data_IF_313775351763
#
_entry.id   IF_313775351763
#
_cell.length_a   1.000
_cell.length_b   1.000
_cell.length_c   1.000
_cell.angle_alpha   90.00
_cell.angle_beta   90.00
_cell.angle_gamma   90.00
#
_symmetry.space_group_name_H-M   'P 1'
#
loop_
_entity.id
_entity.type
_entity.pdbx_description
1 polymer ?
#
# COMPACT_ATOMS: atom_id res chain seq x y z
N UNK A 1 11.66 23.36 -7.83
CA UNK A 1 11.56 21.76 -8.32
C UNK A 1 10.67 21.31 -7.27
N UNK A 2 9.05 21.03 -7.24
CA UNK A 2 8.83 19.65 -6.21
C UNK A 2 9.49 18.46 -6.02
N UNK A 3 9.69 19.06 -4.51
CA UNK A 3 9.93 17.29 -4.07
C UNK A 3 9.18 16.80 -2.97
N UNK A 4 8.58 15.92 -3.91
CA UNK A 4 7.38 14.37 -2.92
C UNK A 4 7.82 14.46 -1.64
N UNK A 5 7.59 14.35 -0.50
CA UNK A 5 8.43 14.37 0.73
C UNK A 5 7.91 12.82 1.32
N UNK A 6 8.94 11.85 2.00
CA UNK A 6 8.73 11.01 2.22
C UNK A 6 8.43 11.40 3.84
N UNK A 7 7.42 10.70 4.72
CA UNK A 7 6.59 11.02 5.84
C UNK A 7 6.85 9.57 6.92
N UNK A 8 8.33 9.59 7.96
CA UNK A 8 7.85 8.31 8.56
C UNK A 8 6.43 8.96 9.87
N UNK A 9 6.57 7.95 10.96
CA UNK A 9 5.44 7.80 11.27
C UNK A 9 5.49 8.85 12.77
N UNK A 10 6.72 9.05 12.97
CA UNK A 10 7.46 10.03 13.64
C UNK A 10 6.83 11.28 13.75
N UNK A 11 7.11 11.59 11.70
CA UNK A 11 6.50 13.30 11.49
C UNK A 11 5.30 13.48 11.94
N UNK A 12 4.14 12.44 12.29
CA UNK A 12 2.81 12.49 13.28
C UNK A 12 2.41 12.54 15.00
N UNK A 13 3.48 11.80 14.98
CA UNK A 13 3.71 11.77 16.68
C UNK A 13 4.20 12.64 17.39
N UNK A 14 3.22 12.93 18.02
CA UNK A 14 3.71 14.34 18.85
C UNK A 14 4.56 13.60 20.82
N UNK A 15 4.18 12.30 20.76
CA UNK A 15 4.65 11.52 22.25
C UNK A 15 5.79 10.47 21.92
N UNK A 16 7.01 10.40 22.27
CA UNK A 16 7.81 9.43 22.30
C UNK A 16 7.51 7.98 22.61
N UNK A 17 6.68 7.53 23.28
CA UNK A 17 6.17 6.35 23.47
C UNK A 17 5.57 5.72 22.59
N UNK A 18 5.14 6.11 21.67
CA UNK A 18 4.53 5.80 20.29
C UNK A 18 5.39 5.84 18.91
N UNK A 19 6.65 5.99 18.98
CA UNK A 19 7.59 6.49 17.34
C UNK A 19 6.79 5.58 16.48
N UNK A 20 6.26 4.37 16.24
CA UNK A 20 5.97 3.68 14.88
C UNK A 20 4.41 3.11 14.95
N UNK A 21 3.84 3.91 15.62
CA UNK A 21 2.26 3.91 15.48
C UNK A 21 1.47 5.23 15.81
N UNK A 22 0.86 5.43 15.14
CA UNK A 22 -0.02 6.97 14.76
C UNK A 22 -1.15 6.40 14.79
N UNK A 23 -2.53 7.08 15.28
CA UNK A 23 -3.80 6.91 15.20
C UNK A 23 -4.01 8.42 15.98
N UNK A 24 -5.17 8.62 15.04
CA UNK A 24 -6.38 10.00 15.10
C UNK A 24 -7.37 10.25 14.40
N UNK A 25 -8.19 10.98 14.64
CA UNK A 25 -9.53 10.91 14.03
C UNK A 25 -8.97 11.83 12.53
N UNK A 26 -9.55 11.41 11.25
CA UNK A 26 -9.06 12.20 10.05
C UNK A 26 -9.14 13.83 10.19
N UNK A 27 -10.26 14.02 11.16
CA UNK A 27 -10.62 15.27 10.98
C UNK A 27 -9.17 16.41 11.93
N UNK A 28 -8.76 15.99 13.00
CA UNK A 28 -7.48 16.67 13.77
C UNK A 28 -6.01 16.13 13.23
N UNK A 29 -6.30 15.12 12.71
CA UNK A 29 -5.09 14.75 11.75
C UNK A 29 -4.75 16.08 10.50
N UNK A 30 -6.07 16.15 10.00
CA UNK A 30 -5.67 17.32 9.31
C UNK A 30 -5.53 18.81 9.54
N UNK A 31 -6.00 19.16 10.58
CA UNK A 31 -5.78 20.77 11.77
C UNK A 31 -4.36 20.45 11.46
N UNK A 32 -3.86 19.32 11.74
CA UNK A 32 -2.35 19.01 13.28
C UNK A 32 -1.12 18.95 11.26
N UNK A 33 -1.66 18.16 9.95
CA UNK A 33 -0.93 18.09 8.87
C UNK A 33 -1.03 18.81 7.77
N UNK A 34 -0.96 20.03 7.66
CA UNK A 34 -1.71 21.04 6.90
C UNK A 34 -1.00 20.37 5.49
N UNK A 35 0.04 20.10 5.78
CA UNK A 35 1.15 18.95 4.28
C UNK A 35 0.48 17.98 3.59
N UNK A 36 -0.37 17.37 4.47
CA UNK A 36 -0.81 16.00 3.64
C UNK A 36 -2.12 16.19 2.83
N UNK A 37 -2.70 17.23 1.96
CA UNK A 37 -3.28 17.49 1.06
C UNK A 37 -2.10 17.70 0.08
N UNK A 38 -0.93 17.69 0.08
CA UNK A 38 0.28 17.50 -0.97
C UNK A 38 0.35 16.25 -1.00
N UNK A 39 0.67 15.94 -3.03
CA UNK A 39 1.59 14.76 -3.11
C UNK A 39 2.64 14.13 -2.04
N UNK A 40 2.65 12.90 -1.26
CA UNK A 40 3.65 12.67 -0.88
C UNK A 40 3.53 11.24 -0.65
N UNK A 41 4.44 10.56 0.01
CA UNK A 41 4.71 8.66 0.60
C UNK A 41 4.82 8.92 1.99
N UNK A 42 4.61 7.78 2.44
CA UNK A 42 5.08 7.40 3.71
C UNK A 42 5.75 5.89 3.25
N UNK A 43 6.77 5.85 4.44
CA UNK A 43 7.95 4.97 4.96
C UNK A 43 7.06 3.58 5.79
N UNK A 44 5.66 3.28 5.45
CA UNK A 44 5.16 3.26 6.99
C UNK A 44 3.73 2.48 6.13
N UNK A 45 3.07 1.58 6.80
CA UNK A 45 1.51 1.44 6.24
C UNK A 45 0.62 2.62 6.60
N UNK A 46 -0.32 2.91 6.07
CA UNK A 46 -1.35 3.92 6.18
C UNK A 46 -2.91 2.89 5.90
N UNK A 47 -3.78 3.31 7.11
CA UNK A 47 -5.18 2.97 6.95
C UNK A 47 -6.05 4.54 7.27
N UNK A 48 -7.15 4.11 6.02
CA UNK A 48 -8.03 5.60 6.12
C UNK A 48 -9.15 4.72 5.94
N UNK A 49 -10.35 5.18 7.00
CA UNK A 49 -11.46 4.70 7.03
C UNK A 49 -12.08 6.62 7.45
N UNK A 50 -12.99 6.36 6.09
CA UNK A 50 -13.77 7.86 5.95
C UNK A 50 -15.59 7.03 6.65
N UNK A 51 -16.06 7.97 7.49
CA UNK A 51 -17.43 8.15 7.99
C UNK A 51 -18.31 8.97 7.31
N UNK A 52 -17.90 9.99 7.18
CA UNK A 52 -18.70 11.22 6.10
C UNK A 52 -17.78 11.90 5.11
N UNK A 53 -18.88 12.70 4.37
CA UNK A 53 -18.09 13.96 3.56
C UNK A 53 -17.44 13.08 2.15
N UNK A 54 -16.80 13.85 1.26
CA UNK A 54 -16.64 12.82 -0.23
C UNK A 54 -15.68 13.63 -0.50
N UNK A 55 -15.25 13.56 -2.11
CA UNK A 55 -13.58 13.71 -1.97
C UNK A 55 -13.05 13.00 -3.35
N UNK A 56 -11.63 12.85 -3.55
CA UNK A 56 -11.07 12.33 -4.45
C UNK A 56 -9.61 12.11 -3.38
N UNK A 57 -8.99 10.56 -3.83
CA UNK A 57 -7.96 9.64 -2.96
C UNK A 57 -7.03 9.16 -4.81
N UNK A 58 -6.10 10.26 -5.16
CA UNK A 58 -5.40 10.21 -5.86
C UNK A 58 -4.33 9.01 -5.39
N UNK A 59 -3.88 7.56 -5.45
CA UNK A 59 -3.05 6.64 -5.63
C UNK A 59 -2.30 6.22 -6.32
N UNK A 60 -1.22 6.82 -6.43
CA UNK A 60 -0.13 6.26 -7.43
C UNK A 60 -0.29 7.11 -8.78
N UNK A 61 -1.49 6.46 -9.42
CA UNK A 61 -1.80 6.76 -11.17
C UNK A 61 -3.47 6.95 -11.16
N UNK A 62 -4.05 6.19 -10.31
CA UNK A 62 -5.25 5.57 -10.30
C UNK A 62 -5.93 7.18 -9.21
N UNK A 63 -7.29 7.46 -9.32
CA UNK A 63 -8.40 8.50 -8.62
C UNK A 63 -9.35 7.05 -7.86
N UNK A 64 -9.68 7.61 -6.95
CA UNK A 64 -10.71 6.42 -6.45
C UNK A 64 -11.85 7.61 -5.73
N UNK A 65 -12.78 7.83 -6.12
CA UNK A 65 -14.13 8.69 -5.12
C UNK A 65 -14.27 8.13 -3.90
N UNK A 66 -14.04 9.06 -2.78
CA UNK A 66 -14.44 8.98 -1.37
C UNK A 66 -15.82 9.43 -1.28
N UNK A 67 -16.41 8.55 -0.56
CA UNK A 67 -17.70 8.20 0.36
C UNK A 67 -17.56 7.49 1.78
N UNK A 68 -18.76 7.73 2.27
CA UNK A 68 -19.28 6.82 3.44
C UNK A 68 -18.85 5.36 3.53
N UNK A 69 -17.97 4.99 4.23
CA UNK A 69 -17.50 3.59 3.83
C UNK A 69 -16.27 3.14 3.49
N UNK A 70 -15.92 4.40 2.76
CA UNK A 70 -14.45 3.76 1.79
C UNK A 70 -13.21 3.73 2.71
N UNK A 71 -12.65 2.49 2.88
CA UNK A 71 -11.47 2.36 3.30
C UNK A 71 -10.47 2.20 2.28
N UNK A 72 -9.57 3.36 3.10
CA UNK A 72 -8.40 3.13 2.22
C UNK A 72 -6.96 2.05 2.67
N UNK A 73 -6.00 1.15 2.18
CA UNK A 73 -4.95 0.87 2.55
C UNK A 73 -3.53 0.63 2.09
N UNK A 74 -2.57 1.38 1.94
CA UNK A 74 -1.44 1.88 1.63
C UNK A 74 -0.38 1.09 2.47
N UNK A 75 0.53 0.68 1.52
CA UNK A 75 1.83 0.18 2.22
C UNK A 75 2.99 1.16 1.67
N UNK A 76 4.35 1.43 2.23
CA UNK A 76 4.96 1.67 2.08
C UNK A 76 5.69 2.08 0.41
N UNK A 77 6.05 3.73 0.39
CA UNK A 77 6.35 3.97 -1.33
C UNK A 77 5.33 3.91 -2.17
N UNK A 78 3.79 4.14 -1.22
CA UNK A 78 2.78 4.31 -2.18
C UNK A 78 2.72 6.07 -2.54
N UNK A 79 2.91 6.83 -3.39
CA UNK A 79 2.24 8.38 -3.68
C UNK A 79 0.76 8.27 -3.21
N UNK A 80 0.67 9.35 -2.86
CA UNK A 80 -0.70 9.57 -2.60
C UNK A 80 -1.36 11.16 -2.15
N UNK A 81 -2.22 11.73 -3.04
CA UNK A 81 -3.00 12.95 -1.96
C UNK A 81 -4.55 13.15 -1.47
N UNK A 82 -5.04 13.94 -1.12
CA UNK A 82 -6.58 14.06 -1.21
C UNK A 82 -6.92 15.21 -1.58
N UNK A 83 -8.00 15.56 -2.28
CA UNK A 83 -8.85 16.56 -2.51
C UNK A 83 -10.20 16.18 -1.79
N UNK A 84 -10.34 17.62 -0.78
CA UNK A 84 -11.60 16.74 0.28
C UNK A 84 -12.87 17.65 0.63
N UNK A 85 -13.76 17.40 0.35
CA UNK A 85 -14.84 18.08 1.05
C UNK A 85 -14.95 18.26 2.82
N UNK A 86 -15.69 19.66 2.59
CA UNK A 86 -15.23 20.31 4.16
C UNK A 86 -15.82 19.46 5.48
N UNK A 87 -16.09 18.82 4.96
CA UNK A 87 -17.51 17.98 6.01
C UNK A 87 -16.87 16.60 6.56
N UNK A 88 -15.45 16.39 6.01
CA UNK A 88 -15.03 15.12 6.05
C UNK A 88 -14.80 14.87 7.22
N UNK A 89 -14.89 13.68 7.57
CA UNK A 89 -15.19 12.99 8.76
C UNK A 89 -13.98 11.46 8.59
N UNK A 90 -13.62 10.93 9.75
CA UNK A 90 -13.34 9.76 9.06
C UNK A 90 -11.54 9.21 10.78
N UNK A 91 -10.96 8.44 10.35
CA UNK A 91 -10.02 7.59 11.06
C UNK A 91 -8.67 7.61 10.39
N UNK A 92 -7.54 7.99 10.50
CA UNK A 92 -6.12 7.30 10.41
C UNK A 92 -4.91 7.07 11.03
N UNK A 93 -4.49 5.35 10.45
CA UNK A 93 -3.54 5.02 10.96
C UNK A 93 -2.78 4.84 10.61
N UNK A 94 -0.93 4.94 10.92
CA UNK A 94 0.03 4.94 10.51
C UNK A 94 0.68 4.01 11.48
N UNK A 95 1.24 3.45 10.97
CA UNK A 95 2.25 2.34 11.61
C UNK A 95 3.46 1.51 10.41
N UNK A 96 4.46 1.26 11.50
CA UNK A 96 5.94 0.74 11.27
C UNK A 96 5.66 -1.06 10.77
N UNK A 97 5.87 -1.61 9.65
CA UNK A 97 6.22 -3.08 9.06
C UNK A 97 7.13 -3.75 10.60
N UNK A 98 7.91 -3.02 11.19
CA UNK A 98 8.84 -3.64 12.17
C UNK A 98 8.10 -3.64 13.02
N UNK A 99 7.56 -3.00 14.08
CA UNK A 99 6.39 -2.31 15.11
C UNK A 99 5.63 -3.99 14.54
N UNK A 100 4.67 -3.85 14.17
CA UNK A 100 3.78 -4.91 13.45
C UNK A 100 4.13 -6.61 13.68
N UNK A 101 5.14 -6.63 13.06
CA UNK A 101 5.91 -7.62 13.19
C UNK A 101 6.76 -8.11 13.69
N UNK A 102 7.40 -7.24 14.73
CA UNK A 102 8.06 -7.51 16.19
C UNK A 102 6.96 -8.23 17.31
N UNK A 103 5.65 -7.59 17.20
CA UNK A 103 4.81 -7.69 18.19
C UNK A 103 3.90 -8.95 18.16
N UNK A 104 3.24 -9.23 16.56
CA UNK A 104 2.71 -10.14 16.41
C UNK A 104 3.93 -11.51 16.62
N UNK A 105 5.04 -11.60 15.92
CA UNK A 105 6.37 -12.48 15.62
C UNK A 105 5.71 -13.38 14.88
N UNK A 106 5.12 -14.55 14.79
CA UNK A 106 4.56 -15.67 13.47
C UNK A 106 4.00 -15.17 12.18
N UNK A 107 2.63 -14.20 12.94
CA UNK A 107 2.01 -13.28 11.90
C UNK A 107 2.65 -12.03 11.36
N UNK A 108 2.52 -11.92 9.86
CA UNK A 108 3.12 -10.85 9.38
C UNK A 108 2.10 -10.06 8.93
N UNK A 109 2.78 -8.68 9.08
CA UNK A 109 1.67 -7.50 7.97
C UNK A 109 1.69 -8.21 6.66
N UNK A 110 2.85 -8.49 6.16
CA UNK A 110 2.78 -8.98 4.55
C UNK A 110 1.19 -10.62 4.58
N UNK A 111 1.58 -11.02 5.33
CA UNK A 111 0.21 -11.93 5.26
C UNK A 111 -1.13 -11.19 5.09
N UNK A 112 -1.51 -10.21 4.99
CA UNK A 112 -2.39 -9.64 4.59
C UNK A 112 -2.49 -8.99 2.89
N UNK A 113 -3.51 -10.19 2.54
CA UNK A 113 -3.30 -9.85 0.83
C UNK A 113 -3.79 -8.21 0.22
N UNK A 114 -4.44 -7.55 1.04
CA UNK A 114 -4.97 -6.79 0.81
C UNK A 114 -3.80 -5.93 1.09
N UNK A 115 -2.66 -5.83 0.88
CA UNK A 115 -2.08 -4.52 1.59
C UNK A 115 -0.64 -4.97 0.17
N UNK A 116 -0.95 -5.88 -0.91
CA UNK A 116 -0.53 -6.05 -1.94
C UNK A 116 -0.74 -5.31 -3.35
N UNK A 117 0.00 -4.44 -3.73
CA UNK A 117 -0.34 -3.18 -4.19
C UNK A 117 -0.62 -3.96 -6.25
N UNK A 118 -0.09 -5.42 -6.37
CA UNK A 118 0.00 -5.33 -7.76
C UNK A 118 -1.61 -6.09 -8.06
N UNK A 119 -2.28 -6.74 -6.84
CA UNK A 119 -3.79 -6.89 -7.04
C UNK A 119 -4.80 -6.37 -6.92
N UNK A 120 -4.23 -5.44 -6.10
CA UNK A 120 -5.70 -5.14 -5.05
C UNK A 120 -5.57 -3.28 -5.51
N UNK A 121 -6.81 -2.77 -5.69
CA UNK A 121 -7.60 -1.55 -5.73
C UNK A 121 -6.99 -1.19 -3.87
N UNK A 122 -6.10 -0.08 -3.52
CA UNK A 122 -5.75 -0.02 -2.40
C UNK A 122 -7.56 0.48 -1.37
N UNK A 123 -8.71 0.73 -2.09
CA UNK A 123 -9.74 1.28 -1.90
C UNK A 123 -10.76 0.03 -1.37
N UNK A 124 -11.38 0.01 -0.21
CA UNK A 124 -12.37 -1.06 -0.19
C UNK A 124 -13.66 0.04 0.55
N UNK A 125 -15.00 -0.68 0.40
CA UNK A 125 -16.04 0.39 0.11
C UNK A 125 -16.62 -0.79 1.14
N UNK A 126 -17.00 -0.28 2.32
CA UNK A 126 -17.76 -0.43 3.84
C UNK A 126 -19.61 -0.42 3.26
N UNK A 127 -20.38 -1.12 3.01
CA UNK A 127 -21.72 -0.51 2.78
C UNK A 127 -22.22 -0.15 4.09
N UNK A 128 -23.41 0.72 4.05
CA UNK A 128 -24.14 0.67 5.59
C UNK A 128 -24.42 0.41 6.48
N UNK A 129 -24.87 -1.10 6.07
CA UNK A 129 -25.11 -2.45 7.19
C UNK A 129 -23.67 -2.76 7.94
N UNK A 130 -22.37 -2.70 7.15
CA UNK A 130 -21.26 -3.68 7.53
C UNK A 130 -20.53 -2.21 8.17
N UNK A 131 -20.69 -1.14 7.95
CA UNK A 131 -19.74 -0.72 8.95
C UNK A 131 -20.22 -0.32 10.18
N UNK A 132 -21.26 -1.18 11.02
CA UNK A 132 -21.19 -1.71 12.77
C UNK A 132 -20.22 -2.33 12.69
N UNK A 133 -19.57 -3.16 11.44
CA UNK A 133 -19.11 -4.51 12.61
C UNK A 133 -17.60 -3.51 12.41
N UNK A 134 -17.18 -3.20 11.76
CA UNK A 134 -15.69 -2.31 11.65
C UNK A 134 -15.86 -0.86 12.50
N UNK A 135 -16.33 0.08 12.59
CA UNK A 135 -16.42 1.31 13.14
C UNK A 135 -16.31 1.24 14.20
N UNK A 136 -16.78 0.18 15.16
CA UNK A 136 -16.44 0.33 16.88
C UNK A 136 -14.78 -0.30 17.33
N UNK A 137 -13.96 -0.86 16.44
CA UNK A 137 -12.76 -0.92 16.76
C UNK A 137 -11.70 0.61 16.37
N UNK A 138 -12.15 1.35 15.56
CA UNK A 138 -11.51 2.44 15.15
C UNK A 138 -12.15 3.73 16.61
N UNK A 139 -13.46 3.83 17.15
CA UNK A 139 -13.95 4.59 18.21
C UNK A 139 -12.75 4.02 19.44
N UNK A 140 -12.89 2.82 19.43
CA UNK A 140 -12.03 2.08 20.64
C UNK A 140 -10.17 2.30 20.34
N UNK A 141 -9.82 2.32 19.50
CA UNK A 141 -8.62 2.90 19.37
C UNK A 141 -8.21 4.36 19.60
N UNK A 142 -9.37 5.62 19.00
CA UNK A 142 -9.38 7.04 19.32
C UNK A 142 -9.38 6.74 21.29
N UNK A 143 -10.15 6.12 21.66
CA UNK A 143 -10.48 5.81 23.08
C UNK A 143 -9.29 5.83 23.96
N UNK A 144 -8.44 4.75 23.51
CA UNK A 144 -7.04 4.01 24.07
C UNK A 144 -5.94 4.96 23.89
N UNK A 145 -6.34 5.56 22.52
CA UNK A 145 -4.69 6.67 22.10
C UNK A 145 -4.93 7.90 23.14
N UNK A 146 -6.38 8.26 23.79
CA UNK A 146 -6.20 9.65 24.50
C UNK A 146 -5.77 9.07 26.13
N UNK A 147 -5.74 7.74 26.42
CA UNK A 147 -5.68 7.78 27.72
C UNK A 147 -4.03 7.25 27.73
N UNK A 148 -3.10 7.67 28.70
CA UNK A 148 -1.73 6.60 28.83
C UNK A 148 -2.01 5.55 29.98
N UNK A 149 -2.45 4.84 29.63
CA UNK A 149 -2.94 2.96 30.58
C UNK A 149 -1.79 2.16 30.23
N UNK A 150 -1.91 1.36 31.18
CA UNK A 150 -1.02 0.17 31.11
C UNK A 150 -1.12 -0.30 30.21
N UNK A 151 -0.42 -0.88 28.87
CA UNK A 151 -0.56 -1.80 27.94
C UNK A 151 -1.08 -1.26 26.89
N UNK A 152 -1.09 0.16 27.09
CA UNK A 152 -1.87 0.87 25.90
C UNK A 152 -1.01 0.25 24.39
N UNK A 153 -0.16 0.17 24.11
CA UNK A 153 0.10 -0.03 22.87
C UNK A 153 -0.12 -1.65 22.46
N UNK A 154 -0.54 -2.51 23.54
CA UNK A 154 -0.55 -4.21 23.11
C UNK A 154 -2.27 -4.07 22.72
N UNK A 155 -2.80 -2.78 23.55
CA UNK A 155 -4.64 -2.83 23.50
C UNK A 155 -4.46 -2.13 21.54
N UNK A 156 -3.78 -0.68 21.45
CA UNK A 156 -4.01 -0.40 20.17
C UNK A 156 -3.33 -1.35 18.98
N UNK A 157 -2.14 -2.31 19.17
CA UNK A 157 -2.07 -3.29 17.99
C UNK A 157 -3.52 -4.36 17.92
N UNK A 158 -3.71 -4.72 19.08
CA UNK A 158 -4.57 -5.97 19.40
C UNK A 158 -5.62 -5.32 18.32
N UNK A 159 -6.47 -3.92 18.49
CA UNK A 159 -7.60 -3.40 17.87
C UNK A 159 -7.27 -3.40 16.40
N UNK A 160 -6.25 -3.03 15.83
CA UNK A 160 -5.96 -2.90 14.55
C UNK A 160 -5.87 -4.19 13.59
N UNK A 161 -5.44 -5.16 14.55
CA UNK A 161 -5.58 -6.47 14.05
C UNK A 161 -7.10 -7.06 14.01
N UNK A 162 -7.80 -6.45 15.22
CA UNK A 162 -9.32 -6.77 14.85
C UNK A 162 -9.85 -6.12 13.36
N UNK A 163 -9.09 -4.96 13.06
CA UNK A 163 -9.70 -4.28 11.72
C UNK A 163 -9.17 -5.13 10.79
N UNK A 164 -8.02 -5.11 10.50
CA UNK A 164 -7.24 -6.25 9.59
C UNK A 164 -8.27 -7.53 9.17
N UNK A 165 -8.57 -8.27 10.45
CA UNK A 165 -9.53 -9.34 10.12
C UNK A 165 -10.89 -8.98 9.66
N UNK A 166 -11.92 -7.39 9.99
CA UNK A 166 -12.66 -7.29 9.01
C UNK A 166 -12.34 -7.33 7.96
N UNK A 167 -11.12 -5.98 7.71
CA UNK A 167 -10.83 -6.15 6.07
C UNK A 167 -10.82 -7.64 5.02
N UNK A 168 -10.13 -8.69 5.93
CA UNK A 168 -9.78 -9.49 5.50
C UNK A 168 -11.09 -10.45 4.72
N UNK A 169 -12.29 -10.58 5.74
CA UNK A 169 -13.27 -10.65 5.67
C UNK A 169 -14.19 -10.26 4.80
N UNK A 170 -14.10 -8.84 4.53
CA UNK A 170 -14.50 -8.40 3.42
C UNK A 170 -14.18 -8.37 2.10
N UNK A 171 -12.56 -8.57 2.14
CA UNK A 171 -12.23 -9.15 0.86
C UNK A 171 -12.15 -10.29 0.52
N UNK A 172 -12.50 -11.49 1.62
CA UNK A 172 -12.64 -12.55 1.03
C UNK A 172 -13.84 -13.07 0.33
N UNK A 173 -14.98 -11.92 1.07
CA UNK A 173 -16.32 -11.96 0.03
C UNK A 173 -16.08 -11.31 -1.07
N UNK A 174 -15.28 -10.93 -1.79
CA UNK A 174 -15.30 -10.48 -2.91
C UNK A 174 -14.37 -11.04 -4.41
N UNK A 175 -13.85 -11.81 -3.45
CA UNK A 175 -12.58 -12.91 -3.91
C UNK A 175 -12.34 -14.44 -3.64
N UNK A 176 -13.86 -14.94 -3.18
CA UNK A 176 -13.81 -16.30 -2.37
C UNK A 176 -13.66 -17.35 -3.79
N UNK A 177 -13.51 -17.11 -4.62
CA UNK A 177 -13.66 -18.38 -5.56
C UNK A 177 -11.70 -19.28 -5.97
N UNK A 178 -11.29 -18.95 -5.08
CA UNK A 178 -9.86 -19.75 -5.64
C UNK A 178 -9.50 -20.54 -4.36
N UNK A 179 -8.76 -21.54 -4.82
CA UNK A 179 -7.93 -22.63 -4.02
C UNK A 179 -7.11 -21.75 -3.13
N UNK A 180 -7.48 -22.45 -1.76
CA UNK A 180 -6.61 -21.62 -0.42
C UNK A 180 -5.11 -22.15 -0.83
N UNK A 181 -4.76 -23.04 -1.81
CA UNK A 181 -3.00 -23.46 -1.56
C UNK A 181 -2.74 -22.26 -2.77
N UNK A 182 -3.48 -22.14 -4.07
CA UNK A 182 -3.25 -20.90 -4.92
C UNK A 182 -3.02 -19.44 -4.06
N UNK A 183 -3.80 -19.19 -3.15
CA UNK A 183 -3.86 -17.81 -2.96
C UNK A 183 -2.21 -17.93 -1.45
N UNK A 184 -1.91 -18.82 -0.70
CA UNK A 184 -0.64 -18.78 -0.60
C UNK A 184 0.04 -18.56 -1.28
N UNK A 185 0.62 -19.47 -2.40
CA UNK A 185 1.22 -18.99 -3.46
C UNK A 185 1.68 -17.83 -4.01
N UNK A 186 0.69 -17.57 -4.52
CA UNK A 186 1.04 -16.10 -4.99
C UNK A 186 1.34 -14.93 -4.08
N UNK A 187 0.41 -15.17 -2.82
CA UNK A 187 1.06 -14.05 -1.79
C UNK A 187 2.62 -14.37 -1.26
N UNK A 188 2.90 -15.31 -1.33
CA UNK A 188 4.76 -15.60 -1.01
C UNK A 188 5.18 -15.18 -2.52
N UNK A 189 4.71 -15.49 -3.70
CA UNK A 189 5.01 -15.05 -5.00
C UNK A 189 5.10 -12.99 -4.66
N UNK A 190 4.02 -12.58 -4.24
CA UNK A 190 4.04 -11.15 -4.60
C UNK A 190 5.19 -10.44 -3.45
N UNK A 191 5.26 -11.39 -2.21
CA UNK A 191 6.60 -10.91 -1.16
C UNK A 191 7.54 -11.30 -1.59
N UNK A 192 8.50 -11.94 -2.02
CA UNK A 192 9.30 -12.25 -2.96
C UNK A 192 9.47 -10.92 -4.22
N UNK A 193 8.01 -10.95 -4.61
CA UNK A 193 8.73 -10.01 -5.87
C UNK A 193 8.69 -8.29 -5.40
N UNK A 194 8.45 -8.10 -4.19
CA UNK A 194 8.54 -6.62 -3.44
C UNK A 194 10.05 -6.45 -2.74
N UNK A 195 10.65 -7.74 -2.56
CA UNK A 195 11.89 -7.89 -1.98
C UNK A 195 13.24 -7.76 -2.86
N UNK A 196 12.74 -9.16 -4.25
CA UNK A 196 13.58 -8.88 -5.24
C UNK A 196 13.48 -8.35 -6.72
N UNK A 197 11.91 -7.62 -6.98
CA UNK A 197 11.77 -6.75 -8.54
C UNK A 197 13.03 -5.65 -9.00
N UNK A 198 13.81 -5.51 -7.88
CA UNK A 198 15.16 -4.01 -8.64
C UNK A 198 16.13 -5.05 -9.08
N UNK A 199 16.83 -6.41 -8.67
CA UNK A 199 17.89 -7.00 -8.90
C UNK A 199 17.31 -8.24 -10.08
N UNK A 200 16.22 -9.06 -9.53
CA UNK A 200 15.26 -10.41 -10.52
C UNK A 200 14.54 -9.77 -11.14
N UNK A 201 14.34 -10.14 -12.51
CA UNK A 201 13.14 -9.78 -13.13
C UNK A 201 12.66 -11.34 -13.66
N UNK A 202 13.36 -12.05 -13.68
CA UNK A 202 13.01 -13.77 -14.65
C UNK A 202 12.05 -14.53 -13.68
N UNK A 203 11.09 -14.67 -14.17
CA UNK A 203 10.01 -15.67 -13.62
C UNK A 203 10.70 -16.73 -12.78
N UNK A 204 11.45 -17.56 -13.56
CA UNK A 204 12.22 -18.59 -13.21
C UNK A 204 12.90 -18.08 -11.54
N UNK A 205 13.58 -17.25 -11.19
CA UNK A 205 14.00 -16.92 -9.98
C UNK A 205 12.91 -17.33 -9.02
N UNK A 206 11.91 -16.32 -9.48
CA UNK A 206 10.84 -16.98 -7.97
C UNK A 206 10.17 -18.29 -7.95
N UNK A 207 9.78 -19.36 -9.05
CA UNK A 207 9.50 -20.26 -9.32
C UNK A 207 10.40 -21.10 -8.16
N UNK A 208 11.67 -20.81 -8.43
CA UNK A 208 12.79 -21.52 -7.67
C UNK A 208 12.44 -21.14 -6.43
N UNK A 209 12.14 -19.98 -5.88
CA UNK A 209 12.00 -19.97 -4.57
C UNK A 209 10.58 -20.72 -3.71
N UNK A 210 9.83 -20.34 -4.50
CA UNK A 210 8.49 -20.84 -4.38
C UNK A 210 8.62 -22.65 -4.55
N UNK A 211 9.91 -23.22 -4.55
CA UNK A 211 9.36 -24.49 -5.32
C UNK A 211 8.37 -25.13 -6.54
N UNK A 212 8.34 -24.61 -7.22
CA UNK A 212 7.51 -24.94 -7.93
C UNK A 212 8.26 -24.64 -9.79
N UNK A 213 7.37 -25.25 -10.51
CA UNK A 213 7.81 -24.91 -11.98
C UNK A 213 7.49 -24.00 -12.19
N UNK A 214 8.05 -23.32 -13.04
CA UNK A 214 7.79 -22.18 -13.83
C UNK A 214 6.57 -22.19 -14.80
N UNK A 215 6.03 -23.40 -15.33
CA UNK A 215 4.58 -23.55 -15.85
C UNK A 215 3.70 -23.63 -14.78
N UNK A 216 3.86 -24.05 -13.51
CA UNK A 216 2.76 -24.22 -12.43
C UNK A 216 2.99 -22.62 -11.74
N UNK A 217 3.80 -21.79 -11.68
CA UNK A 217 3.76 -20.47 -11.87
C UNK A 217 2.71 -19.80 -12.12
N UNK A 218 3.05 -19.56 -13.47
CA UNK A 218 2.16 -18.96 -14.66
C UNK A 218 0.66 -19.62 -14.53
N UNK A 219 0.40 -20.49 -14.24
CA UNK A 219 -0.64 -20.99 -14.38
C UNK A 219 -1.60 -21.02 -12.98
N UNK A 220 -1.06 -20.60 -11.93
CA UNK A 220 -1.40 -19.97 -10.81
C UNK A 220 -1.83 -18.04 -10.98
N UNK A 221 -0.46 -17.71 -11.35
CA UNK A 221 -0.93 -15.99 -11.66
C UNK A 221 -1.91 -15.66 -12.33
N UNK A 222 -1.65 -17.10 -13.81
CA UNK A 222 -2.78 -17.21 -15.37
C UNK A 222 -4.57 -17.25 -13.90
N UNK A 223 -4.63 -18.09 -13.10
CA UNK A 223 -6.10 -18.30 -12.77
C UNK A 223 -6.34 -17.08 -11.62
N UNK A 224 -5.63 -16.44 -10.86
CA UNK A 224 -5.80 -15.32 -9.96
C UNK A 224 -5.17 -14.02 -10.45
N UNK A 225 -4.81 -13.72 -11.49
CA UNK A 225 -3.99 -12.19 -11.89
C UNK A 225 -5.04 -11.80 -13.05
N UNK A 226 -5.22 -13.25 -14.01
CA UNK A 226 -5.32 -13.15 -15.16
C UNK A 226 -4.18 -12.37 -16.14
N UNK A 227 -3.09 -12.77 -15.92
CA UNK A 227 -1.63 -12.09 -15.76
C UNK A 227 -0.88 -13.41 -15.63
N UNK A 228 0.29 -13.27 -17.15
CA UNK A 228 1.45 -14.36 -17.12
C UNK A 228 2.41 -13.94 -15.35
N UNK A 229 3.26 -14.58 -14.75
CA UNK A 229 4.38 -14.16 -13.87
C UNK A 229 5.42 -13.02 -14.79
N UNK A 230 5.52 -12.65 -15.88
CA UNK A 230 6.55 -11.97 -16.60
C UNK A 230 5.30 -10.60 -16.39
N UNK A 231 4.27 -10.98 -16.92
CA UNK A 231 3.39 -9.55 -16.91
C UNK A 231 3.52 -8.60 -15.55
N UNK A 232 3.37 -9.74 -14.30
CA UNK A 232 3.19 -9.07 -13.19
C UNK A 232 4.27 -8.35 -12.52
N UNK A 233 5.58 -9.29 -12.81
CA UNK A 233 6.74 -9.18 -12.68
C UNK A 233 7.00 -7.29 -13.12
N UNK A 234 6.50 -7.59 -14.71
CA UNK A 234 6.87 -6.27 -15.67
C UNK A 234 6.13 -4.90 -14.75
N UNK A 235 4.72 -5.09 -14.87
CA UNK A 235 3.55 -4.26 -13.96
C UNK A 235 4.56 -3.39 -12.90
N UNK A 236 5.21 -4.97 -12.21
CA UNK A 236 5.53 -4.01 -10.68
C UNK A 236 6.59 -2.99 -10.80
N UNK A 237 7.82 -3.69 -11.75
CA UNK A 237 8.64 -2.72 -12.21
C UNK A 237 8.32 -1.50 -12.50
N UNK A 238 7.32 -1.36 -13.87
CA UNK A 238 7.44 0.12 -14.29
C UNK A 238 6.65 0.70 -13.32
N UNK A 239 5.51 -0.02 -12.21
CA UNK A 239 5.09 0.93 -11.01
C UNK A 239 6.33 1.85 -10.60
N UNK A 240 7.42 1.33 -9.91
CA UNK A 240 8.59 2.00 -9.19
C UNK A 240 9.39 2.62 -10.40
N UNK A 241 9.59 2.41 -11.44
CA UNK A 241 10.07 3.16 -12.56
C UNK A 241 9.47 4.89 -12.52
N UNK A 242 7.77 4.65 -12.55
CA UNK A 242 6.86 5.46 -12.52
C UNK A 242 7.00 6.08 -11.72
N UNK A 243 7.22 5.87 -10.34
CA UNK A 243 7.25 6.31 -9.12
C UNK A 243 8.47 7.29 -8.75
N UNK A 244 9.52 6.48 -9.49
CA UNK A 244 10.84 7.09 -9.16
C UNK A 244 10.59 8.58 -10.72
N UNK A 245 10.18 7.92 -11.76
CA UNK A 245 10.45 9.47 -12.87
C UNK A 245 9.46 10.52 -11.70
N UNK A 246 8.86 10.83 -11.72
CA UNK A 246 8.31 11.72 -10.83
C UNK A 246 8.62 12.60 -9.77
N UNK A 247 9.38 11.99 -9.34
CA UNK A 247 11.29 12.45 -8.33
C UNK A 247 11.44 13.22 -9.35
N UNK A 248 11.48 14.37 -9.46
CA UNK A 248 12.61 15.17 -10.76
C UNK A 248 14.18 15.90 -9.95
N UNK A 249 14.19 15.01 -8.68
CA UNK A 249 15.53 15.38 -8.11
C UNK A 249 16.20 13.72 -8.90
N UNK A 250 15.97 12.66 -9.25
CA UNK A 250 16.80 11.64 -10.02
C UNK A 250 17.07 12.42 -11.47
N UNK A 251 18.58 11.88 -12.25
CA UNK A 251 17.98 11.70 -13.10
C UNK A 251 17.72 10.75 -13.68
N UNK A 252 16.89 10.33 -14.91
CA UNK A 252 16.83 9.66 -15.48
C UNK A 252 17.48 8.09 -15.69
N UNK A 253 18.63 8.36 -16.24
CA UNK A 253 19.72 7.12 -16.14
C UNK A 253 19.71 6.66 -14.59
N UNK A 254 19.93 7.76 -13.47
CA UNK A 254 19.48 7.06 -11.98
C UNK A 254 18.55 6.37 -12.11
N UNK A 255 17.06 6.66 -11.93
CA UNK A 255 16.09 5.75 -12.06
C UNK A 255 16.46 4.08 -12.80
N UNK A 256 17.01 4.17 -14.07
CA UNK A 256 17.48 3.47 -15.18
C UNK A 256 18.04 2.32 -13.72
N UNK A 257 19.22 2.50 -12.86
CA UNK A 257 20.28 2.21 -11.91
C UNK A 257 19.62 1.50 -11.06
N UNK A 258 19.07 2.49 -10.66
CA UNK A 258 18.11 2.09 -9.06
C UNK A 258 16.92 0.77 -9.49
N UNK A 259 16.66 0.75 -10.13
CA UNK A 259 15.58 -0.36 -10.86
C UNK A 259 16.24 -1.64 -11.55
N UNK A 260 17.55 -1.70 -11.43
CA UNK A 260 18.33 -2.67 -11.71
C UNK A 260 18.57 -3.15 -13.18
N UNK A 261 19.16 -2.06 -14.16
CA UNK A 261 19.44 -1.84 -15.48
C UNK A 261 20.47 -1.41 -15.71
N UNK A 262 21.36 -1.78 -16.56
CA UNK A 262 22.47 -1.14 -16.64
C UNK A 262 22.64 -0.67 -17.87
N UNK A 263 21.85 -0.55 -18.60
CA UNK A 263 21.53 0.00 -20.07
C UNK A 263 21.03 0.51 -20.41
N UNK A 264 21.30 2.06 -20.11
CA UNK A 264 19.77 2.86 -20.46
C UNK A 264 19.11 2.68 -21.83
N UNK A 265 19.42 2.14 -22.93
CA UNK A 265 18.87 2.81 -24.28
C UNK A 265 17.93 1.46 -24.39
N UNK A 266 18.78 0.11 -23.09
CA UNK A 266 17.84 -0.93 -23.03
C UNK A 266 16.58 -0.80 -21.97
N UNK A 267 16.85 -0.10 -20.95
CA UNK A 267 15.71 0.74 -20.09
C UNK A 267 14.62 1.02 -20.82
N UNK A 268 15.07 2.27 -22.05
CA UNK A 268 14.36 3.89 -22.30
C UNK A 268 13.47 2.71 -23.32
N UNK A 269 13.88 1.75 -24.03
CA UNK A 269 13.02 1.10 -24.87
C UNK A 269 12.24 -0.08 -24.31
N UNK A 270 12.55 -0.60 -23.10
CA UNK A 270 11.25 -1.44 -22.45
C UNK A 270 10.51 -0.41 -21.57
N UNK A 271 10.61 0.62 -21.23
CA UNK A 271 9.86 1.35 -20.77
C UNK A 271 8.76 1.81 -21.57
N UNK A 272 9.14 2.57 -22.83
CA UNK A 272 8.42 2.98 -23.95
C UNK A 272 7.53 1.60 -24.54
N UNK A 273 8.14 0.44 -24.50
CA UNK A 273 7.41 -0.50 -25.02
C UNK A 273 6.45 -0.75 -24.06
N UNK A 274 6.30 -0.80 -22.75
CA UNK A 274 5.45 -0.98 -21.31
C UNK A 274 4.67 0.03 -21.63
N UNK A 275 4.63 1.35 -22.11
CA UNK A 275 3.98 2.29 -21.42
C UNK A 275 3.33 3.13 -22.37
N UNK A 276 4.00 3.19 -23.74
CA UNK A 276 3.69 3.65 -24.96
C UNK A 276 4.46 5.00 -25.07
N UNK A 277 5.38 5.35 -23.96
CA UNK A 277 5.97 6.67 -23.95
C UNK A 277 7.76 6.66 -23.23
N UNK A 278 8.58 7.10 -23.68
CA UNK A 278 9.99 7.34 -23.11
C UNK A 278 9.84 8.09 -21.68
N UNK A 279 10.73 7.65 -21.15
CA UNK A 279 10.89 7.71 -19.39
C UNK A 279 10.88 9.29 -19.63
N UNK A 280 11.58 10.19 -20.63
CA UNK A 280 11.75 11.37 -20.17
C UNK A 280 10.35 11.82 -20.82
N UNK A 281 9.79 11.74 -21.90
CA UNK A 281 8.62 11.92 -21.84
C UNK A 281 7.40 11.76 -21.11
N UNK A 282 7.22 10.82 -19.92
CA UNK A 282 6.61 10.81 -18.85
C UNK A 282 6.91 11.78 -18.06
N UNK A 283 7.79 11.93 -17.86
CA UNK A 283 8.98 12.60 -16.52
C UNK A 283 7.75 14.42 -16.89
N UNK A 284 7.71 14.27 -18.26
CA UNK A 284 7.70 15.81 -18.75
C UNK A 284 5.89 16.08 -18.32
N UNK A 285 5.27 15.35 -18.46
CA UNK A 285 3.68 15.06 -18.76
C UNK A 285 3.33 14.89 -17.12
N UNK A 286 3.68 14.60 -16.10
CA UNK A 286 3.61 14.45 -14.86
C UNK A 286 4.36 15.81 -13.86
#
# INVERSE_FOLDING_TARGET
MKKYPIYSVQNFSCNDIHRDFYVNTFTEHLKSHSFVEEPHRHDSYLMVFFTKGSGLHEVDFDQFDIKRGSLFVLQPGQMHHWNLSEDIEGFVIIFSQELYNLYFGQKKINDYNFYHSIQNRPEMVFEEKEIPKILPYFDLLIQENSQANKYQLDKLLNLLDCIHIEVVRKYGETYSHQTHSYNIKINTFESLLEEYFRTEKLPSFYAEKLNITLKHLNRICNEILQKTATEVITDRVILEIKRMLIDKQLAVNEVAFKVGYEDYSYFSRFFKKQTGMSPTEFRNIK
#
